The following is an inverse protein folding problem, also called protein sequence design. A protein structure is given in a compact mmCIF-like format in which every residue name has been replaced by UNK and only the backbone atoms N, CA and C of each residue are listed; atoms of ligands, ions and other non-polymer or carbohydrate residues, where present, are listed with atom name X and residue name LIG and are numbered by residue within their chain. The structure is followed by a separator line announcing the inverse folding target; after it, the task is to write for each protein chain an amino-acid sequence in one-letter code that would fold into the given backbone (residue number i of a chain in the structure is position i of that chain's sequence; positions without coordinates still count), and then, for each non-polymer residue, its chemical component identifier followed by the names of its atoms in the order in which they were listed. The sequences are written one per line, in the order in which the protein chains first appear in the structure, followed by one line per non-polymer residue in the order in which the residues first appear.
data_IF_958702543139
#
_entry.id   IF_958702543139
#
_cell.length_a   1.000
_cell.length_b   1.000
_cell.length_c   1.000
_cell.angle_alpha   90.00
_cell.angle_beta   90.00
_cell.angle_gamma   90.00
#
_symmetry.space_group_name_H-M   'P 1'
#
loop_
_entity.id
_entity.type
_entity.pdbx_description
1 polymer ?
#
# COMPACT_ATOMS: atom_id res chain seq x y z
N UNK A 1 -69.95 17.35 58.52
CA UNK A 1 -69.69 17.28 56.83
C UNK A 1 -68.91 16.21 56.65
N UNK A 2 -69.16 14.35 56.68
CA UNK A 2 -70.27 13.52 56.95
C UNK A 2 -70.08 12.28 57.42
N UNK A 3 -70.10 11.65 58.65
CA UNK A 3 -71.41 11.09 59.10
C UNK A 3 -71.08 9.74 57.98
N UNK A 4 -70.46 8.42 58.07
CA UNK A 4 -71.51 7.78 59.52
C UNK A 4 -70.96 6.24 58.80
N UNK A 5 -70.72 4.95 59.85
CA UNK A 5 -71.40 4.74 61.08
C UNK A 5 -71.10 3.29 61.35
N UNK A 6 -70.83 2.74 62.33
CA UNK A 6 -71.90 1.77 63.35
C UNK A 6 -70.97 0.93 63.41
N UNK A 7 -71.51 0.19 64.95
CA UNK A 7 -70.73 -1.04 65.24
C UNK A 7 -70.54 -1.49 66.38
N UNK A 8 -71.48 -1.55 67.28
CA UNK A 8 -71.60 -2.15 68.91
C UNK A 8 -71.15 -3.30 69.11
N UNK A 9 -70.72 -3.53 70.41
CA UNK A 9 -71.09 -4.87 71.22
C UNK A 9 -70.25 -5.83 71.32
N UNK A 10 -69.57 -5.67 73.01
CA UNK A 10 -68.80 -6.80 73.61
C UNK A 10 -69.42 -8.35 73.98
N UNK A 11 -67.82 -9.05 73.31
CA UNK A 11 -68.46 -9.91 73.72
C UNK A 11 -67.33 -11.03 74.35
N UNK A 12 -66.97 -11.30 75.57
CA UNK A 12 -66.07 -11.82 76.48
C UNK A 12 -65.71 -13.10 76.13
N UNK A 13 -63.95 -13.15 76.25
CA UNK A 13 -63.44 -14.06 76.62
C UNK A 13 -63.00 -15.15 75.89
N UNK A 14 -61.17 -15.60 75.48
CA UNK A 14 -60.61 -16.50 76.66
C UNK A 14 -58.88 -16.50 76.25
N UNK A 15 -58.19 -16.91 77.33
CA UNK A 15 -56.93 -16.44 76.85
C UNK A 15 -56.48 -17.33 76.34
N UNK A 16 -55.62 -17.67 75.32
CA UNK A 16 -54.46 -18.47 75.33
C UNK A 16 -53.66 -17.70 75.24
N UNK A 17 -52.35 -18.20 76.15
CA UNK A 17 -50.90 -17.75 76.45
C UNK A 17 -50.03 -17.76 75.07
N UNK A 18 -48.98 -17.74 74.77
CA UNK A 18 -47.93 -17.99 74.20
C UNK A 18 -46.74 -16.96 74.35
N UNK A 19 -45.67 -17.06 75.45
CA UNK A 19 -44.65 -16.11 76.18
C UNK A 19 -43.69 -16.02 74.63
N UNK A 20 -43.49 -14.75 74.32
CA UNK A 20 -42.41 -13.79 73.52
C UNK A 20 -41.59 -13.75 74.52
N UNK A 21 -40.66 -14.82 74.85
CA UNK A 21 -39.27 -14.68 75.46
C UNK A 21 -38.46 -13.59 74.59
N UNK A 22 -37.99 -12.22 74.97
CA UNK A 22 -37.10 -11.61 74.69
C UNK A 22 -35.48 -12.08 75.39
N UNK A 23 -35.13 -12.18 74.25
CA UNK A 23 -33.82 -12.44 74.10
C UNK A 23 -33.28 -11.59 73.10
N UNK A 24 -33.07 -10.01 73.26
CA UNK A 24 -32.14 -9.26 72.31
C UNK A 24 -30.59 -8.92 72.94
N UNK A 25 -30.00 -10.17 72.81
CA UNK A 25 -28.28 -10.16 72.87
C UNK A 25 -28.04 -11.13 72.71
N UNK A 26 -27.83 -11.31 71.00
CA UNK A 26 -26.47 -12.25 70.70
C UNK A 26 -25.47 -11.77 69.62
N UNK A 27 -25.00 -11.53 70.08
CA UNK A 27 -23.55 -10.71 69.13
C UNK A 27 -23.40 -12.23 68.40
N UNK A 28 -23.72 -12.21 67.30
CA UNK A 28 -23.60 -13.51 66.08
C UNK A 28 -22.04 -13.46 66.09
N UNK A 29 -21.15 -13.52 66.63
CA UNK A 29 -19.56 -14.27 66.15
C UNK A 29 -19.79 -15.47 65.49
N UNK A 30 -20.15 -16.21 64.86
CA UNK A 30 -20.65 -17.37 64.61
C UNK A 30 -19.06 -17.76 63.45
N UNK A 31 -18.07 -18.33 64.13
CA UNK A 31 -17.12 -18.85 63.20
C UNK A 31 -17.61 -19.45 61.84
N UNK A 32 -18.53 -19.82 61.80
CA UNK A 32 -19.11 -20.68 60.18
C UNK A 32 -19.17 -19.31 59.41
N UNK A 33 -19.42 -18.42 60.01
CA UNK A 33 -19.97 -16.93 59.13
C UNK A 33 -18.56 -16.56 58.68
N UNK A 34 -17.45 -16.37 60.00
CA UNK A 34 -16.58 -15.94 59.46
C UNK A 34 -15.56 -16.43 58.17
N UNK A 35 -15.49 -18.20 58.48
CA UNK A 35 -15.54 -18.84 57.46
C UNK A 35 -15.98 -18.65 56.33
N UNK A 36 -17.37 -18.53 56.23
CA UNK A 36 -17.83 -18.63 54.83
C UNK A 36 -17.45 -17.15 53.83
N UNK A 37 -17.21 -15.87 55.16
CA UNK A 37 -16.63 -14.66 54.25
C UNK A 37 -15.30 -14.67 54.03
N UNK A 38 -14.53 -16.02 54.95
CA UNK A 38 -12.91 -15.57 54.43
C UNK A 38 -13.07 -16.69 53.04
N UNK A 39 -13.61 -17.55 53.03
CA UNK A 39 -13.76 -19.12 51.84
C UNK A 39 -14.33 -17.86 50.73
N UNK A 40 -15.48 -17.07 51.07
CA UNK A 40 -15.46 -15.60 49.51
C UNK A 40 -14.60 -15.01 49.05
N UNK A 41 -13.87 -14.42 49.94
CA UNK A 41 -12.51 -13.46 49.75
C UNK A 41 -11.18 -14.55 49.00
N UNK A 42 -11.16 -15.85 49.79
CA UNK A 42 -9.99 -16.20 48.92
C UNK A 42 -10.35 -16.97 47.31
N UNK A 43 -11.62 -17.34 47.33
CA UNK A 43 -12.07 -17.46 45.87
C UNK A 43 -12.15 -16.23 44.91
N UNK A 44 -12.74 -15.19 45.39
CA UNK A 44 -12.17 -14.12 44.53
C UNK A 44 -10.72 -13.54 43.94
N UNK A 45 -9.83 -14.38 45.05
CA UNK A 45 -8.47 -13.30 44.91
C UNK A 45 -7.37 -14.50 43.92
N UNK A 46 -8.11 -15.70 44.34
CA UNK A 46 -7.54 -16.54 43.50
C UNK A 46 -7.71 -16.82 41.93
N UNK A 47 -8.96 -16.39 41.17
CA UNK A 47 -9.01 -16.65 39.80
C UNK A 47 -9.13 -15.57 39.00
N UNK A 48 -8.99 -14.25 39.65
CA UNK A 48 -9.07 -13.26 38.53
C UNK A 48 -7.41 -12.76 38.77
N UNK A 49 -6.77 -12.90 39.87
CA UNK A 49 -5.82 -12.67 39.86
C UNK A 49 -4.71 -13.44 38.56
N UNK A 50 -4.59 -14.47 38.67
CA UNK A 50 -4.04 -15.74 37.48
C UNK A 50 -4.49 -15.45 35.93
N UNK A 51 -5.48 -15.49 35.82
CA UNK A 51 -6.53 -14.93 34.17
C UNK A 51 -5.90 -13.50 34.05
N UNK A 52 -5.76 -12.61 34.96
CA UNK A 52 -4.74 -11.17 34.67
C UNK A 52 -3.16 -12.01 34.59
N UNK A 53 -2.80 -12.35 34.98
CA UNK A 53 -1.57 -12.52 35.03
C UNK A 53 -1.09 -13.26 33.19
N UNK A 54 -2.25 -14.33 33.50
CA UNK A 54 -1.90 -14.92 31.76
C UNK A 54 -2.51 -13.72 30.53
N UNK A 55 -3.35 -13.19 31.10
CA UNK A 55 -3.05 -11.94 29.86
C UNK A 55 -2.35 -11.00 29.48
N UNK A 56 -1.60 -10.64 30.69
CA UNK A 56 -0.59 -10.04 30.86
C UNK A 56 0.92 -10.38 30.37
N UNK A 57 1.09 -11.73 30.15
CA UNK A 57 1.82 -12.42 29.70
C UNK A 57 1.79 -12.78 28.30
N UNK A 58 0.68 -12.87 27.68
CA UNK A 58 -0.18 -13.20 26.47
C UNK A 58 0.32 -11.66 25.60
N UNK A 59 -0.27 -10.82 26.13
CA UNK A 59 0.15 -9.58 25.89
C UNK A 59 1.72 -9.14 25.27
N UNK A 60 2.25 -9.50 26.67
CA UNK A 60 4.00 -9.15 26.30
C UNK A 60 4.70 -10.06 25.34
N UNK A 61 4.40 -11.37 25.23
CA UNK A 61 4.71 -12.26 23.98
C UNK A 61 4.03 -11.59 22.85
N UNK A 62 3.00 -11.19 22.49
CA UNK A 62 2.42 -10.49 21.76
C UNK A 62 3.06 -9.55 21.20
N UNK A 63 3.23 -8.12 22.19
CA UNK A 63 4.31 -7.08 21.99
C UNK A 63 5.75 -7.57 21.27
N UNK A 64 6.29 -8.56 21.71
CA UNK A 64 7.62 -8.93 21.53
C UNK A 64 7.58 -9.47 20.27
N UNK A 65 6.40 -10.18 19.46
CA UNK A 65 6.52 -10.86 18.20
C UNK A 65 6.29 -9.97 17.73
N UNK A 66 5.80 -9.02 17.71
CA UNK A 66 5.59 -7.99 16.70
C UNK A 66 6.46 -6.79 16.51
N UNK A 67 7.26 -6.49 17.75
CA UNK A 67 8.82 -6.21 17.43
C UNK A 67 10.03 -6.81 16.96
N UNK A 68 9.41 -8.01 16.71
CA UNK A 68 10.43 -8.76 15.56
C UNK A 68 9.84 -8.76 14.53
N UNK A 69 8.63 -8.53 14.09
CA UNK A 69 8.11 -8.33 12.51
C UNK A 69 8.29 -7.20 12.22
N UNK A 70 8.11 -6.32 12.29
CA UNK A 70 8.20 -4.97 12.35
C UNK A 70 9.15 -4.50 11.61
N UNK A 71 10.55 -4.80 11.98
CA UNK A 71 11.83 -4.16 11.49
C UNK A 71 12.11 -5.72 10.02
N UNK A 72 11.41 -6.76 9.92
CA UNK A 72 11.48 -7.61 8.92
C UNK A 72 10.49 -6.99 7.62
N UNK A 73 9.53 -6.14 8.65
CA UNK A 73 8.39 -5.77 7.30
C UNK A 73 9.26 -4.24 6.53
N UNK A 74 9.45 -3.48 7.52
CA UNK A 74 10.17 -2.44 7.07
C UNK A 74 11.69 -2.62 5.69
N UNK A 75 12.70 -3.69 6.17
CA UNK A 75 13.36 -4.44 5.48
C UNK A 75 12.66 -4.63 3.94
N UNK A 76 11.88 -5.91 4.27
CA UNK A 76 10.75 -6.72 2.90
C UNK A 76 10.74 -4.77 1.96
N UNK A 77 9.75 -4.31 2.36
CA UNK A 77 9.57 -2.78 1.92
C UNK A 77 10.20 -2.39 0.85
N UNK A 78 11.69 -1.90 1.68
CA UNK A 78 12.60 -1.13 1.23
C UNK A 78 13.64 -2.28 0.00
N UNK A 79 13.82 -3.17 0.66
CA UNK A 79 13.69 -3.94 -0.55
C UNK A 79 13.33 -4.46 -2.07
N UNK A 80 11.61 -4.52 -2.20
CA UNK A 80 10.80 -4.37 -2.81
C UNK A 80 10.64 -2.95 -3.48
N UNK A 81 11.18 -1.99 -3.08
CA UNK A 81 10.88 -0.86 -3.59
C UNK A 81 12.24 -0.67 -4.49
N UNK A 82 13.47 -1.25 -3.99
CA UNK A 82 14.81 -1.22 -4.84
C UNK A 82 14.95 -2.00 -5.93
N UNK A 83 13.86 -3.16 -5.92
CA UNK A 83 13.60 -4.21 -6.92
C UNK A 83 12.52 -3.75 -7.87
N UNK A 84 12.00 -2.84 -7.71
CA UNK A 84 10.83 -2.40 -8.71
C UNK A 84 11.20 -1.09 -9.08
N UNK A 85 12.33 -0.35 -8.83
CA UNK A 85 12.87 0.70 -9.49
C UNK A 85 13.96 -0.09 -9.84
N UNK A 86 14.62 -1.19 -9.65
CA UNK A 86 15.66 -2.06 -10.53
C UNK A 86 15.16 -2.47 -12.02
N UNK A 87 13.80 -3.15 -11.67
CA UNK A 87 13.04 -4.25 -13.01
C UNK A 87 12.78 -2.49 -13.92
N UNK A 88 12.38 -1.88 -13.29
CA UNK A 88 11.15 -0.54 -14.33
C UNK A 88 12.95 0.10 -15.31
N UNK A 89 13.80 0.39 -14.67
CA UNK A 89 15.15 0.58 -15.45
C UNK A 89 15.60 -0.78 -16.51
N UNK A 90 15.34 -1.67 -15.87
CA UNK A 90 15.72 -2.84 -17.14
C UNK A 90 14.68 -3.21 -17.86
N UNK A 91 13.74 -3.31 -17.98
CA UNK A 91 12.22 -3.10 -18.53
C UNK A 91 12.83 -1.69 -19.60
N UNK A 92 13.06 -0.64 -19.27
CA UNK A 92 13.02 0.39 -20.33
C UNK A 92 14.27 0.15 -20.95
N UNK A 93 15.22 -1.11 -20.64
CA UNK A 93 16.60 -0.70 -21.57
C UNK A 93 16.12 -2.00 -22.34
N UNK A 94 15.48 -2.77 -22.18
CA UNK A 94 15.47 -4.10 -22.71
C UNK A 94 14.02 -3.75 -23.66
N UNK A 95 12.79 -2.90 -23.69
CA UNK A 95 12.24 -2.20 -24.79
C UNK A 95 12.88 -2.46 -25.99
N UNK A 96 12.16 -3.69 -26.79
CA UNK A 96 12.28 -3.52 -28.55
C UNK A 96 12.07 -2.00 -28.80
N UNK A 97 13.32 -1.72 -29.95
CA UNK A 97 13.45 -0.70 -30.35
C UNK A 97 13.73 -0.78 -32.19
N UNK A 98 13.07 -0.14 -32.74
CA UNK A 98 13.12 -0.43 -34.28
C UNK A 98 14.09 0.24 -34.95
N UNK A 99 15.21 -0.02 -35.56
CA UNK A 99 16.39 -0.06 -36.52
C UNK A 99 15.83 1.16 -37.36
N UNK A 100 14.72 1.45 -37.62
CA UNK A 100 13.92 2.67 -38.28
C UNK A 100 13.72 3.98 -37.16
N UNK A 101 14.22 4.47 -37.19
CA UNK A 101 13.39 6.10 -36.33
C UNK A 101 12.18 6.42 -36.67
N UNK A 102 11.93 6.32 -37.64
CA UNK A 102 10.59 6.46 -38.13
C UNK A 102 9.52 6.11 -38.32
N UNK A 103 9.80 4.25 -38.23
CA UNK A 103 9.29 3.28 -37.87
C UNK A 103 8.65 3.00 -36.70
N UNK A 104 7.35 2.48 -36.01
CA UNK A 104 7.12 1.65 -35.10
C UNK A 104 7.92 0.17 -35.34
N UNK A 105 7.84 -0.20 -34.12
CA UNK A 105 8.76 -2.10 -33.74
C UNK A 105 7.78 -2.35 -34.47
N UNK A 106 6.74 -2.72 -34.57
CA UNK A 106 5.90 -3.49 -35.34
C UNK A 106 5.66 -3.28 -36.83
N UNK A 107 6.00 -2.46 -37.26
CA UNK A 107 5.98 -1.71 -38.17
C UNK A 107 7.61 -2.15 -39.20
N UNK A 108 8.52 -2.18 -38.62
CA UNK A 108 9.67 -2.56 -38.95
C UNK A 108 10.35 -4.17 -38.90
N UNK A 109 9.37 -4.87 -40.10
CA UNK A 109 10.03 -6.19 -40.10
C UNK A 109 10.60 -7.21 -40.29
N UNK A 110 10.92 -6.12 -41.52
CA UNK A 110 12.63 -6.62 -42.59
C UNK A 110 13.78 -5.88 -41.57
N UNK A 111 13.66 -5.37 -40.56
CA UNK A 111 14.24 -4.38 -39.36
C UNK A 111 15.33 -3.91 -40.42
N UNK A 112 14.99 -2.82 -41.33
CA UNK A 112 15.81 -1.94 -41.80
C UNK A 112 15.77 -0.47 -41.41
N UNK A 113 17.10 0.33 -41.45
CA UNK A 113 17.38 1.97 -41.12
C UNK A 113 16.91 2.48 -41.50
N UNK A 114 16.33 3.65 -41.47
CA UNK A 114 15.65 4.66 -41.41
C UNK A 114 16.06 5.26 -42.83
N UNK A 115 17.26 5.17 -43.14
CA UNK A 115 17.81 5.18 -44.30
C UNK A 115 17.11 4.67 -45.97
N UNK A 116 16.83 3.45 -45.55
CA UNK A 116 16.17 2.64 -46.64
C UNK A 116 14.92 2.55 -45.96
N UNK A 117 14.10 2.93 -45.63
CA UNK A 117 12.66 3.20 -45.31
C UNK A 117 12.07 3.71 -46.80
N UNK A 118 11.11 2.39 -47.26
CA UNK A 118 10.45 2.62 -48.61
C UNK A 118 9.05 3.49 -48.20
N UNK A 119 8.84 3.47 -46.94
CA UNK A 119 7.82 4.12 -46.60
C UNK A 119 7.40 5.54 -46.37
N UNK A 120 8.87 5.76 -46.01
CA UNK A 120 9.29 7.03 -46.11
C UNK A 120 10.71 7.80 -46.64
N UNK A 121 10.38 7.48 -47.85
CA UNK A 121 11.33 7.21 -49.12
C UNK A 121 12.29 8.60 -48.99
N UNK A 122 11.26 9.72 -49.69
CA UNK A 122 11.92 11.17 -49.57
C UNK A 122 11.97 12.15 -48.43
N UNK A 123 12.58 12.70 -48.29
CA UNK A 123 13.03 13.61 -47.45
C UNK A 123 11.61 15.04 -46.58
N UNK A 124 10.72 14.89 -47.53
CA UNK A 124 9.54 15.68 -47.27
C UNK A 124 8.59 14.85 -45.79
N UNK A 125 8.40 13.76 -46.66
CA UNK A 125 8.01 12.29 -45.98
C UNK A 125 8.90 11.81 -44.14
N UNK A 126 9.18 12.00 -44.67
CA UNK A 126 10.65 12.06 -43.44
C UNK A 126 10.41 12.80 -42.64
N UNK A 127 10.85 14.19 -42.91
CA UNK A 127 10.20 15.14 -42.11
C UNK A 127 8.97 15.37 -41.52
N UNK A 128 7.82 15.46 -42.03
CA UNK A 128 6.49 14.95 -41.53
C UNK A 128 6.68 13.98 -40.52
N UNK A 129 7.32 12.80 -40.99
CA UNK A 129 6.85 11.86 -39.69
C UNK A 129 7.99 12.32 -38.59
N UNK A 130 9.14 12.20 -38.66
CA UNK A 130 9.70 13.17 -37.28
C UNK A 130 9.18 14.10 -36.56
N UNK A 131 8.14 14.87 -37.18
CA UNK A 131 7.53 15.90 -36.50
C UNK A 131 6.58 15.49 -35.63
N UNK A 132 5.93 14.40 -36.23
CA UNK A 132 4.24 13.57 -35.53
C UNK A 132 4.77 12.53 -34.36
N UNK A 133 6.43 11.81 -35.22
CA UNK A 133 7.27 11.25 -33.89
C UNK A 133 7.44 12.03 -32.71
N UNK A 134 7.41 13.34 -32.49
CA UNK A 134 8.33 14.34 -31.77
C UNK A 134 9.94 14.29 -31.82
N UNK A 135 10.15 14.06 -32.60
CA UNK A 135 11.49 14.21 -33.26
C UNK A 135 12.09 15.33 -33.37
N UNK A 136 13.78 15.63 -32.66
CA UNK A 136 14.52 17.10 -32.99
C UNK A 136 14.80 16.84 -34.65
N UNK A 137 14.50 17.77 -35.10
CA UNK A 137 14.84 17.50 -37.32
C UNK A 137 16.17 17.74 -36.91
N UNK A 138 17.54 18.11 -35.95
CA UNK A 138 18.32 18.24 -36.60
C UNK A 138 19.45 17.09 -36.22
N UNK A 139 18.67 16.39 -35.04
CA UNK A 139 19.57 14.81 -34.30
C UNK A 139 18.74 13.55 -34.87
N UNK A 140 17.25 13.44 -34.60
CA UNK A 140 16.37 12.26 -34.70
C UNK A 140 16.36 12.20 -33.25
N UNK A 141 16.40 12.34 -32.52
CA UNK A 141 16.41 12.16 -30.66
C UNK A 141 14.89 12.51 -30.66
N UNK A 142 14.41 11.92 -29.47
CA UNK A 142 13.41 12.94 -28.66
C UNK A 142 13.59 14.20 -28.58
N UNK A 143 12.44 15.35 -29.47
CA UNK A 143 12.47 16.53 -29.17
C UNK A 143 13.40 16.80 -27.45
N UNK A 144 13.75 17.90 -28.20
CA UNK A 144 14.49 19.23 -26.91
C UNK A 144 14.36 20.26 -27.30
N UNK A 145 14.73 21.27 -26.70
CA UNK A 145 14.93 22.59 -27.12
C UNK A 145 15.87 22.88 -27.71
N UNK A 146 15.84 23.80 -28.27
CA UNK A 146 16.72 24.68 -29.12
C UNK A 146 18.23 24.54 -29.67
N UNK A 147 18.65 24.00 -28.78
CA UNK A 147 20.38 24.05 -28.24
C UNK A 147 21.05 23.02 -28.74
N UNK A 148 19.98 22.45 -29.81
CA UNK A 148 20.42 21.21 -30.72
C UNK A 148 21.81 21.20 -31.77
N UNK A 149 22.72 21.42 -31.34
CA UNK A 149 24.09 22.29 -32.67
C UNK A 149 24.67 21.17 -33.71
N UNK A 150 23.61 20.11 -33.65
CA UNK A 150 23.55 19.00 -35.04
C UNK A 150 23.47 19.53 -36.55
N UNK A 151 24.18 19.75 -37.23
CA UNK A 151 24.53 20.56 -38.47
C UNK A 151 24.33 18.91 -39.70
N UNK A 152 23.70 19.46 -40.69
CA UNK A 152 23.79 18.75 -41.73
C UNK A 152 25.34 18.41 -42.70
N UNK A 153 26.00 17.13 -42.74
CA UNK A 153 27.14 17.07 -43.33
C UNK A 153 27.64 17.15 -44.57
N UNK A 154 26.03 17.60 -45.49
CA UNK A 154 25.71 17.45 -46.74
C UNK A 154 25.49 18.94 -47.19
N UNK A 155 25.23 19.31 -46.41
CA UNK A 155 24.41 21.40 -46.79
C UNK A 155 25.03 22.30 -45.90
N UNK A 156 25.30 21.64 -44.39
CA UNK A 156 25.94 22.85 -43.21
C UNK A 156 24.61 23.38 -42.35
N UNK A 157 23.58 22.99 -43.35
CA UNK A 157 22.10 23.61 -42.27
C UNK A 157 21.95 22.69 -41.00
N UNK A 158 20.90 23.76 -40.19
CA UNK A 158 20.43 22.96 -38.93
C UNK A 158 19.02 21.81 -39.54
N UNK A 159 19.58 20.43 -39.49
CA UNK A 159 19.11 19.56 -40.03
C UNK A 159 19.30 18.16 -40.18
N UNK A 160 19.35 16.78 -39.85
CA UNK A 160 19.86 15.92 -39.71
C UNK A 160 20.30 15.35 -41.26
N UNK A 161 21.06 14.84 -41.60
CA UNK A 161 21.53 14.12 -43.06
C UNK A 161 19.92 13.73 -44.03
N UNK A 162 19.16 12.77 -42.94
CA UNK A 162 18.53 11.87 -43.74
C UNK A 162 16.95 12.97 -44.53
N UNK A 163 17.01 14.38 -43.76
CA UNK A 163 15.91 15.04 -44.17
C UNK A 163 16.59 16.14 -45.40
N UNK A 164 18.00 15.84 -45.66
CA UNK A 164 18.40 16.88 -46.57
C UNK A 164 17.88 16.49 -48.11
N UNK A 165 17.68 17.84 -48.38
CA UNK A 165 17.01 17.46 -50.35
C UNK A 165 18.29 17.96 -50.94
N UNK A 166 19.46 18.05 -50.58
CA UNK A 166 20.52 18.29 -51.51
C UNK A 166 21.14 16.85 -51.70
N UNK A 167 20.97 15.86 -51.16
CA UNK A 167 21.14 14.03 -50.90
C UNK A 167 22.66 13.67 -50.55
N UNK A 168 23.34 12.88 -50.58
CA UNK A 168 24.64 12.46 -50.69
C UNK A 168 25.01 12.24 -52.49
N UNK A 169 26.07 13.02 -52.85
CA UNK A 169 26.43 12.20 -54.25
C UNK A 169 26.70 11.28 -53.99
N UNK A 170 25.97 10.77 -54.70
CA UNK A 170 26.10 8.88 -54.97
C UNK A 170 27.87 8.69 -54.92
N UNK A 171 28.53 8.32 -53.85
CA UNK A 171 29.86 8.05 -53.44
C UNK A 171 30.29 6.91 -54.70
N UNK A 172 31.11 7.12 -55.62
CA UNK A 172 31.66 6.18 -56.79
C UNK A 172 32.08 5.11 -55.61
N UNK A 173 31.98 3.58 -56.23
CA UNK A 173 32.77 2.78 -55.16
C UNK A 173 34.34 2.99 -55.02
N UNK A 174 34.91 3.50 -53.41
CA UNK A 174 36.23 3.40 -54.02
C UNK A 174 36.68 2.33 -54.33
N UNK A 175 37.56 2.13 -54.55
CA UNK A 175 38.04 0.89 -55.04
C UNK A 175 38.64 0.19 -54.01
N UNK A 176 38.52 -1.07 -53.50
CA UNK A 176 38.87 -1.79 -52.42
C UNK A 176 40.42 -2.16 -52.94
N UNK A 177 41.51 -2.01 -52.28
CA UNK A 177 43.08 -2.06 -52.19
C UNK A 177 42.59 -3.85 -51.53
N UNK A 178 43.32 -4.84 -52.40
CA UNK A 178 42.92 -5.74 -51.95
C UNK A 178 44.89 -6.17 -51.17
#
# INVERSE_FOLDING_TARGET
MNDTGLGLVHKRALTVTVPIQKMFNRSVSSPDLQQAMEDLDNVLLSDDSTSMASLTNALQLLSASIQQIVPRLEYLQTTNDILMERTSVLLARTAPKSNCTLCAVEENRDSHFSGRCQKYADPVSRTIQASKLNLCLRCLKPSHGDDCMVTCGGCGLGHNQLLCHKGRPAMSKRPRHH
#
